data_IF_922890186187
#
_entry.id   IF_922890186187
#
_cell.length_a   1.000
_cell.length_b   1.000
_cell.length_c   1.000
_cell.angle_alpha   90.00
_cell.angle_beta   90.00
_cell.angle_gamma   90.00
#
_symmetry.space_group_name_H-M   'P 1'
#
loop_
_entity.id
_entity.type
_entity.pdbx_description
1 polymer ?
#
# COMPACT_ATOMS: atom_id res chain seq x y z
N UNK A 1 20.25 -15.45 8.20
CA UNK A 1 18.22 -15.12 7.85
C UNK A 1 18.01 -13.88 7.63
N UNK A 2 19.05 -13.41 8.78
CA UNK A 2 18.15 -11.95 9.04
C UNK A 2 18.30 -10.28 8.05
N UNK A 3 19.36 -10.78 7.57
CA UNK A 3 20.24 -9.93 6.08
C UNK A 3 18.68 -9.59 5.68
N UNK A 4 18.75 -11.40 4.95
CA UNK A 4 16.81 -11.05 3.84
C UNK A 4 15.91 -10.72 4.28
N UNK A 5 15.90 -10.69 5.13
CA UNK A 5 14.56 -10.01 5.67
C UNK A 5 14.60 -8.64 6.15
N UNK A 6 15.60 -8.16 6.47
CA UNK A 6 16.02 -6.70 6.26
C UNK A 6 15.69 -5.81 4.95
N UNK A 7 16.72 -6.86 3.69
CA UNK A 7 16.45 -5.85 2.50
C UNK A 7 14.77 -6.36 2.15
N UNK A 8 13.78 -6.89 2.32
CA UNK A 8 12.92 -7.50 1.86
C UNK A 8 11.48 -6.25 2.73
N UNK A 9 12.36 -5.64 3.45
CA UNK A 9 11.06 -5.03 4.46
C UNK A 9 11.74 -3.67 3.69
N UNK A 10 13.00 -3.37 3.67
CA UNK A 10 12.94 -2.13 2.56
C UNK A 10 12.71 -1.95 1.37
N UNK A 11 12.75 -3.01 0.78
CA UNK A 11 12.11 -2.91 -0.08
C UNK A 11 10.69 -2.77 -0.76
N UNK A 12 9.96 -3.70 0.37
CA UNK A 12 8.61 -2.98 0.65
C UNK A 12 8.24 -1.90 0.80
N UNK A 13 8.68 -1.16 1.96
CA UNK A 13 8.69 0.28 1.96
C UNK A 13 8.86 1.59 1.26
N UNK A 14 9.55 0.85 0.25
CA UNK A 14 10.76 2.01 -0.78
C UNK A 14 9.07 1.95 -1.81
N UNK A 15 9.02 0.56 -2.40
CA UNK A 15 7.93 0.41 -2.97
C UNK A 15 6.38 0.92 -2.52
N UNK A 16 5.88 0.63 -1.66
CA UNK A 16 4.82 1.14 -0.68
C UNK A 16 4.76 2.91 -0.95
N UNK A 17 5.97 3.09 -0.71
CA UNK A 17 6.18 5.18 -1.18
C UNK A 17 5.98 5.45 -2.07
N UNK A 18 6.14 4.87 -3.31
CA UNK A 18 6.17 4.95 -4.81
C UNK A 18 4.22 3.90 -5.15
N UNK A 19 3.86 3.28 -4.88
CA UNK A 19 2.67 3.02 -5.20
C UNK A 19 1.65 3.71 -4.18
N UNK A 20 1.82 4.16 -3.32
CA UNK A 20 0.52 4.95 -3.01
C UNK A 20 -0.03 6.43 -3.74
N UNK A 21 0.57 6.71 -4.23
CA UNK A 21 0.40 8.08 -5.20
C UNK A 21 -0.40 7.46 -6.52
N UNK A 22 0.08 6.34 -6.85
CA UNK A 22 -0.29 5.52 -8.30
C UNK A 22 -1.89 5.35 -8.04
N UNK A 23 -2.14 4.40 -6.88
CA UNK A 23 -3.30 4.28 -6.46
C UNK A 23 -4.27 4.99 -5.88
N UNK A 24 -3.74 6.07 -5.63
CA UNK A 24 -4.73 7.74 -4.90
C UNK A 24 -5.59 8.19 -6.47
N UNK A 25 -4.03 7.94 -7.66
CA UNK A 25 -4.71 8.93 -8.79
C UNK A 25 -5.26 7.94 -9.53
N UNK A 26 -5.38 6.69 -9.46
CA UNK A 26 -6.43 5.61 -10.17
C UNK A 26 -7.33 5.50 -9.71
N UNK A 27 -7.50 5.08 -8.27
CA UNK A 27 -8.76 5.54 -7.42
C UNK A 27 -9.82 6.89 -7.76
N UNK A 28 -9.00 7.95 -7.89
CA UNK A 28 -9.72 8.83 -7.84
C UNK A 28 -10.29 9.22 -9.53
N UNK A 29 -9.47 9.33 -10.45
CA UNK A 29 -9.90 8.99 -11.56
C UNK A 29 -10.94 7.87 -11.83
N UNK A 30 -10.74 6.82 -11.66
CA UNK A 30 -12.51 6.00 -11.34
C UNK A 30 -13.56 6.35 -11.00
N UNK A 31 -13.39 7.16 -9.56
CA UNK A 31 -14.27 7.43 -9.01
C UNK A 31 -15.04 9.07 -10.08
N UNK A 32 -13.98 9.82 -11.07
CA UNK A 32 -14.51 10.56 -12.07
C UNK A 32 -15.01 10.51 -12.84
N UNK A 33 -14.37 9.65 -13.78
CA UNK A 33 -14.59 8.90 -15.01
C UNK A 33 -16.13 7.82 -14.97
N UNK A 34 -16.55 7.75 -13.88
CA UNK A 34 -17.33 6.50 -13.56
C UNK A 34 -18.67 6.61 -14.38
N UNK A 35 -18.73 7.86 -15.66
CA UNK A 35 -19.97 7.64 -16.44
C UNK A 35 -19.24 7.22 -17.94
N UNK A 36 -18.39 7.14 -18.27
CA UNK A 36 -17.35 6.76 -19.20
C UNK A 36 -17.14 5.57 -19.28
N UNK A 37 -16.16 4.96 -18.29
CA UNK A 37 -15.39 3.66 -17.76
C UNK A 37 -16.67 2.97 -17.17
N UNK A 38 -16.44 1.53 -17.27
CA UNK A 38 -17.35 1.03 -16.36
C UNK A 38 -16.52 0.73 -14.78
N UNK A 39 -17.81 1.80 -13.87
CA UNK A 39 -16.99 2.17 -12.56
C UNK A 39 -18.29 2.95 -11.72
N UNK A 40 -17.75 3.30 -10.57
CA UNK A 40 -18.58 3.86 -9.50
C UNK A 40 -17.65 4.13 -8.79
N UNK A 41 -18.91 5.25 -7.35
CA UNK A 41 -18.12 5.50 -6.10
C UNK A 41 -17.72 3.86 -5.07
N UNK A 42 -17.86 3.47 -5.23
CA UNK A 42 -17.96 1.73 -4.70
C UNK A 42 -16.50 1.06 -4.70
N UNK A 43 -16.45 0.68 -5.94
CA UNK A 43 -14.62 0.07 -6.64
C UNK A 43 -13.94 1.08 -6.30
N UNK A 44 -14.31 2.57 -6.61
CA UNK A 44 -13.47 3.53 -6.73
C UNK A 44 -13.41 3.90 -4.67
N UNK A 45 -13.88 3.88 -3.87
CA UNK A 45 -13.47 4.07 -2.33
C UNK A 45 -12.56 2.61 -2.03
N UNK A 46 -12.94 1.57 -2.50
CA UNK A 46 -12.48 -0.13 -2.28
C UNK A 46 -11.16 0.30 -2.23
N UNK A 47 -10.65 0.80 -3.72
CA UNK A 47 -9.20 1.34 -4.59
C UNK A 47 -8.95 2.34 -3.39
N UNK A 48 -9.46 3.35 -3.23
CA UNK A 48 -8.40 3.86 -1.80
C UNK A 48 -8.33 3.64 -0.91
N UNK A 49 -9.05 2.81 -0.14
CA UNK A 49 -8.91 2.42 0.93
C UNK A 49 -8.21 1.15 1.01
N UNK A 50 -7.47 0.23 0.19
CA UNK A 50 -6.48 -0.39 -0.23
C UNK A 50 -5.04 -0.06 -0.70
N UNK A 51 -5.57 1.91 -0.95
CA UNK A 51 -4.19 2.46 -0.66
C UNK A 51 -3.84 2.62 0.84
N UNK A 52 -4.98 3.06 1.51
CA UNK A 52 -4.48 3.35 2.72
C UNK A 52 -4.27 1.78 3.71
N UNK A 53 -4.86 1.08 3.19
CA UNK A 53 -4.65 -0.78 3.50
C UNK A 53 -3.49 -0.69 3.93
N UNK A 54 -2.94 -0.66 2.69
CA UNK A 54 -1.13 -0.96 2.12
C UNK A 54 -0.03 -0.15 2.88
N UNK A 55 -0.49 1.40 3.20
CA UNK A 55 0.18 1.67 4.22
C UNK A 55 0.45 1.45 5.53
N UNK A 56 -0.87 0.97 5.88
CA UNK A 56 -1.30 0.55 7.23
C UNK A 56 -0.71 -0.68 7.26
N UNK A 57 -0.64 -1.76 6.50
CA UNK A 57 0.19 -2.90 6.70
C UNK A 57 1.87 -3.12 6.36
N UNK A 58 2.48 -1.86 5.60
CA UNK A 58 3.55 -1.38 5.71
C UNK A 58 4.52 -0.98 6.57
N UNK A 59 3.49 -0.30 7.25
CA UNK A 59 4.24 0.70 8.72
C UNK A 59 3.77 0.04 9.65
N UNK A 60 2.69 -0.87 9.91
CA UNK A 60 2.23 -1.82 11.12
C UNK A 60 3.32 -2.85 11.72
N UNK A 61 4.25 -2.59 11.14
CA UNK A 61 5.89 -3.26 11.80
C UNK A 61 6.04 -3.01 13.03
N UNK A 62 5.52 -2.52 14.17
CA UNK A 62 5.57 -2.19 15.32
C UNK A 62 6.95 -3.61 15.96
N UNK A 63 7.87 -3.14 15.55
CA UNK A 63 9.18 -4.15 15.60
C UNK A 63 9.04 -5.33 15.45
N UNK A 64 10.01 -5.47 14.22
CA UNK A 64 10.99 -6.87 14.34
C UNK A 64 11.11 -6.48 15.59
N UNK A 65 10.84 -7.00 16.41
CA UNK A 65 11.39 -7.06 17.76
C UNK A 65 12.93 -7.49 17.58
N UNK A 66 13.41 -6.51 18.62
CA UNK A 66 14.25 -6.96 19.46
C UNK A 66 14.61 -8.79 20.08
N UNK A 67 14.44 -9.17 18.54
CA UNK A 67 14.42 -10.69 19.29
C UNK A 67 15.73 -11.62 17.77
N UNK A 68 16.37 -10.81 17.67
CA UNK A 68 17.63 -11.23 17.33
C UNK A 68 19.12 -11.03 18.29
N UNK A 69 19.05 -11.16 19.88
CA UNK A 69 19.94 -11.56 20.94
C UNK A 69 19.41 -13.03 20.77
N UNK A 70 19.40 -14.16 20.45
CA UNK A 70 20.32 -15.31 20.30
C UNK A 70 21.01 -15.99 18.96
#
# INVERSE_FOLDING_TARGET
MDLIIIIIIIIIKTITCIMFPFIMLFGTYTALHSHVTPGGGFPAGATIATAFTLLVLTFRESEVEDRFPR
#
